data_IF_602234765330
#
_entry.id   IF_602234765330
#
_cell.length_a   1.000
_cell.length_b   1.000
_cell.length_c   1.000
_cell.angle_alpha   90.00
_cell.angle_beta   90.00
_cell.angle_gamma   90.00
#
_symmetry.space_group_name_H-M   'P 1'
#
loop_
_entity.id
_entity.type
_entity.pdbx_description
1 polymer ?
#
# COMPACT_ATOMS: atom_id res chain seq x y z
N UNK A 1 -8.65 4.64 -0.03
CA UNK A 1 -9.64 4.04 0.70
C UNK A 1 -10.99 4.17 -0.01
N UNK A 2 -10.94 4.98 -1.13
CA UNK A 2 -12.70 4.62 -2.15
C UNK A 2 -12.45 3.40 -2.77
N UNK A 3 -11.30 2.90 -2.85
CA UNK A 3 -10.52 1.33 -3.52
C UNK A 3 -11.00 0.48 -3.19
N UNK A 4 -11.56 0.38 -2.15
CA UNK A 4 -11.41 -1.08 -1.21
C UNK A 4 -12.92 -1.36 -1.46
N UNK A 5 -13.44 -1.65 -2.21
CA UNK A 5 -15.16 -2.09 -2.32
C UNK A 5 -16.04 -3.13 -1.03
N UNK A 6 -14.48 -3.58 -0.91
CA UNK A 6 -15.00 -5.74 0.03
C UNK A 6 -15.30 -4.79 1.48
N UNK A 7 -14.62 -3.56 1.87
CA UNK A 7 -15.20 -3.15 2.87
C UNK A 7 -16.38 -3.06 3.52
N UNK A 8 -16.79 -3.75 4.79
CA UNK A 8 -18.04 -3.55 5.22
C UNK A 8 -18.66 -2.55 5.92
N UNK A 9 -19.92 -2.29 6.37
CA UNK A 9 -20.17 -1.03 7.13
C UNK A 9 -19.43 -1.54 8.50
N UNK A 10 -19.79 -2.66 9.30
CA UNK A 10 -18.71 -3.15 10.42
C UNK A 10 -17.82 -2.82 10.37
N UNK A 11 -16.79 -3.00 8.94
CA UNK A 11 -15.44 -2.43 9.23
C UNK A 11 -14.78 -1.42 9.15
N UNK A 12 -15.62 -0.36 8.45
CA UNK A 12 -15.91 0.90 8.77
C UNK A 12 -16.46 1.50 9.92
N UNK A 13 -16.94 1.12 11.06
CA UNK A 13 -17.32 1.34 12.60
C UNK A 13 -16.18 0.99 13.48
N UNK A 14 -16.03 -0.26 13.13
CA UNK A 14 -13.99 -0.54 13.42
C UNK A 14 -13.40 0.61 13.22
N UNK A 15 -13.05 0.66 12.25
CA UNK A 15 -11.69 1.78 11.31
C UNK A 15 -11.99 3.08 12.39
N UNK A 16 -13.71 3.70 12.04
CA UNK A 16 -13.57 4.93 13.51
C UNK A 16 -13.32 4.24 15.20
N UNK A 17 -13.74 3.46 15.75
CA UNK A 17 -13.14 3.33 16.77
C UNK A 17 -11.73 2.78 16.91
N UNK A 18 -11.08 2.42 16.19
CA UNK A 18 -9.64 2.38 15.92
C UNK A 18 -9.13 3.86 15.78
N UNK A 19 -9.27 4.39 14.93
CA UNK A 19 -8.78 5.67 14.41
C UNK A 19 -9.13 6.86 15.65
N UNK A 20 -10.09 7.41 16.35
CA UNK A 20 -10.53 8.13 17.15
C UNK A 20 -10.21 7.46 18.52
N UNK A 21 -10.22 6.34 19.12
CA UNK A 21 -10.19 5.56 19.96
C UNK A 21 -8.48 5.69 20.82
N UNK A 22 -7.52 5.67 19.61
CA UNK A 22 -6.17 5.77 20.17
C UNK A 22 -5.86 4.61 20.06
N UNK A 23 -6.64 3.02 19.30
CA UNK A 23 -6.26 2.02 19.26
C UNK A 23 -5.04 1.58 18.63
N UNK A 24 -4.76 2.24 17.65
CA UNK A 24 -3.88 2.76 16.36
C UNK A 24 -2.67 2.62 17.21
N UNK A 25 -1.99 3.06 18.32
CA UNK A 25 -0.93 3.57 18.76
C UNK A 25 -0.78 2.18 19.47
N UNK A 26 -1.18 1.09 19.84
CA UNK A 26 -1.21 0.18 20.34
C UNK A 26 -0.44 -1.25 19.82
N UNK A 27 -1.19 -1.12 18.47
CA UNK A 27 -0.32 -1.83 17.35
C UNK A 27 0.93 -0.89 16.64
N UNK A 28 1.75 -1.57 16.89
CA UNK A 28 3.53 -0.72 16.32
C UNK A 28 3.55 -0.53 14.71
N UNK A 29 2.36 -0.41 14.36
CA UNK A 29 1.45 -0.63 12.99
C UNK A 29 1.30 0.66 12.44
N UNK A 30 1.19 2.07 12.70
CA UNK A 30 1.01 2.98 12.53
C UNK A 30 2.44 3.82 11.69
N UNK A 31 3.23 4.51 10.73
CA UNK A 31 4.33 4.82 10.73
C UNK A 31 3.45 5.56 10.14
N UNK A 32 5.10 6.69 9.00
CA UNK A 32 4.94 7.95 8.46
C UNK A 32 4.39 6.76 6.85
N UNK A 33 4.07 7.77 6.37
CA UNK A 33 4.03 7.08 4.54
C UNK A 33 5.11 7.41 4.28
N UNK A 34 5.86 7.29 3.90
CA UNK A 34 6.98 7.79 3.59
C UNK A 34 6.89 7.38 1.25
N UNK A 35 7.60 8.47 0.96
CA UNK A 35 7.86 8.65 -0.48
C UNK A 35 8.87 8.47 -1.24
N UNK A 36 9.11 7.44 -0.74
CA UNK A 36 10.52 6.58 -1.84
C UNK A 36 10.45 6.06 -2.80
N UNK A 37 11.50 5.25 -3.22
CA UNK A 37 11.78 4.42 -4.21
C UNK A 37 11.44 2.78 -3.12
N UNK A 38 10.30 2.33 -3.60
CA UNK A 38 9.96 0.81 -3.07
C UNK A 38 11.20 -0.03 -3.70
N UNK A 39 11.90 -0.91 -3.21
CA UNK A 39 12.46 -1.95 -3.03
C UNK A 39 12.68 -3.13 -1.96
N UNK A 40 12.21 -4.71 -2.51
CA UNK A 40 12.73 -5.00 -1.56
C UNK A 40 13.90 -6.36 -1.51
N UNK A 41 14.25 -6.07 -0.29
CA UNK A 41 15.89 -7.42 -0.70
C UNK A 41 15.62 -8.39 0.28
N UNK A 42 16.36 -9.40 -0.28
CA UNK A 42 16.57 -10.72 0.57
C UNK A 42 18.26 -11.19 0.56
N UNK A 43 18.77 -12.05 0.94
CA UNK A 43 19.87 -12.66 1.43
C UNK A 43 19.88 -14.41 0.76
N UNK A 44 20.55 -14.55 -0.21
CA UNK A 44 20.53 -15.83 -0.56
C UNK A 44 22.25 -15.87 -1.52
N UNK A 45 22.57 -17.54 -0.80
CA UNK A 45 23.26 -17.89 -1.60
C UNK A 45 24.59 -17.12 -1.54
N UNK A 46 24.77 -16.58 -0.13
CA UNK A 46 25.90 -15.30 0.14
C UNK A 46 25.87 -14.04 -0.72
N UNK A 47 24.55 -13.82 -1.21
CA UNK A 47 24.52 -12.36 -1.77
C UNK A 47 23.15 -11.78 -1.73
N UNK A 48 23.10 -10.51 -1.72
CA UNK A 48 22.29 -9.32 -1.40
C UNK A 48 21.31 -9.74 -3.05
N UNK A 49 19.90 -9.75 -2.82
CA UNK A 49 19.01 -9.84 -4.04
C UNK A 49 18.05 -9.00 -4.23
N UNK A 50 17.92 -8.26 -4.71
CA UNK A 50 16.62 -7.45 -4.93
C UNK A 50 15.36 -8.11 -5.83
N UNK A 51 14.11 -7.85 -5.53
CA UNK A 51 12.29 -7.58 -6.30
C UNK A 51 12.28 -6.37 -6.09
N UNK A 52 11.38 -6.11 -7.38
CA UNK A 52 10.33 -5.04 -7.51
C UNK A 52 9.17 -5.87 -8.14
N UNK A 53 9.08 -6.60 -8.23
CA UNK A 53 7.90 -7.79 -9.16
C UNK A 53 7.49 -9.08 -8.66
N UNK A 54 6.52 -9.70 -8.58
CA UNK A 54 6.35 -11.01 -7.87
C UNK A 54 7.20 -12.13 -8.57
N UNK A 55 6.83 -12.00 -9.86
CA UNK A 55 7.98 -12.79 -10.57
C UNK A 55 9.30 -13.35 -9.79
N UNK A 56 9.88 -12.04 -9.38
CA UNK A 56 11.14 -12.25 -8.69
C UNK A 56 11.71 -12.86 -7.21
N UNK A 57 9.90 -12.79 -7.07
CA UNK A 57 10.03 -13.33 -5.53
C UNK A 57 9.49 -14.66 -5.53
N UNK A 58 9.49 -15.37 -6.56
CA UNK A 58 8.99 -17.32 -6.77
C UNK A 58 10.22 -17.82 -6.49
N UNK A 59 10.27 -19.35 -6.25
CA UNK A 59 11.24 -20.11 -6.17
C UNK A 59 12.33 -19.30 -5.00
N UNK A 60 11.40 -18.76 -3.66
CA UNK A 60 13.25 -17.89 -3.00
C UNK A 60 13.94 -17.28 -3.33
N UNK A 61 13.03 -16.55 -4.20
CA UNK A 61 13.83 -15.39 -4.83
C UNK A 61 15.14 -15.73 -6.04
N UNK A 62 14.97 -16.71 -6.58
CA UNK A 62 15.36 -17.35 -7.64
C UNK A 62 15.91 -16.68 -8.90
N UNK A 63 14.74 -15.93 -9.32
CA UNK A 63 15.03 -14.77 -10.51
C UNK A 63 15.31 -13.50 -10.04
N UNK A 64 15.16 -13.29 -8.64
CA UNK A 64 15.79 -11.61 -8.57
C UNK A 64 17.08 -11.35 -8.86
N UNK A 65 16.90 -10.05 -8.47
CA UNK A 65 18.46 -9.61 -9.30
C UNK A 65 19.20 -9.21 -7.95
N UNK A 66 20.77 -9.57 -8.40
CA UNK A 66 21.65 -9.36 -7.51
C UNK A 66 22.39 -7.93 -7.75
N UNK A 67 22.95 -7.23 -6.91
CA UNK A 67 23.42 -5.61 -7.66
C UNK A 67 24.22 -5.46 -8.72
N UNK A 68 24.74 -6.24 -9.31
CA UNK A 68 24.64 -6.26 -10.64
C UNK A 68 23.72 -6.13 -11.37
N UNK A 69 22.76 -7.27 -11.61
CA UNK A 69 21.52 -7.07 -12.02
C UNK A 69 20.55 -5.96 -12.09
N UNK A 70 20.17 -5.40 -10.81
CA UNK A 70 19.96 -4.17 -10.38
C UNK A 70 20.50 -3.23 -10.98
N UNK A 71 21.76 -2.74 -10.83
CA UNK A 71 22.48 -1.81 -11.70
C UNK A 71 22.23 -1.87 -13.05
N UNK A 72 22.30 -2.78 -13.61
CA UNK A 72 22.27 -3.15 -15.59
C UNK A 72 20.66 -2.80 -15.61
N UNK A 73 19.47 -3.14 -15.06
CA UNK A 73 18.28 -3.09 -15.51
C UNK A 73 17.72 -1.14 -15.05
N UNK A 74 18.62 -0.69 -13.99
CA UNK A 74 18.10 0.59 -14.52
C UNK A 74 19.40 1.75 -14.85
N UNK A 75 20.16 0.82 -15.50
CA UNK A 75 21.08 1.99 -15.89
C UNK A 75 20.92 3.00 -17.42
N UNK A 76 21.05 3.95 -17.10
CA UNK A 76 20.36 5.27 -18.22
C UNK A 76 19.10 5.73 -17.87
N UNK A 77 18.50 5.45 -16.55
CA UNK A 77 17.22 6.00 -15.98
C UNK A 77 17.59 6.97 -15.04
N UNK A 78 18.61 7.85 -15.52
CA UNK A 78 18.33 9.06 -14.73
C UNK A 78 18.93 8.95 -12.90
N UNK A 79 18.47 10.21 -12.54
CA UNK A 79 18.76 9.79 -11.08
C UNK A 79 18.22 8.43 -10.33
N UNK A 80 16.95 7.87 -10.69
CA UNK A 80 16.82 6.72 -10.23
C UNK A 80 17.68 5.18 -10.73
N UNK A 81 18.85 5.56 -11.85
CA UNK A 81 19.85 4.26 -11.72
C UNK A 81 20.77 4.87 -10.52
N UNK A 82 20.85 5.79 -10.38
CA UNK A 82 22.32 6.21 -9.27
C UNK A 82 21.59 6.27 -8.22
N UNK A 83 20.24 5.79 -7.55
CA UNK A 83 19.66 5.76 -6.39
C UNK A 83 19.82 3.97 -5.88
N UNK A 84 19.51 3.47 -7.05
CA UNK A 84 19.18 2.03 -6.56
C UNK A 84 20.92 1.43 -7.01
N UNK A 85 21.61 1.91 -7.11
CA UNK A 85 22.87 1.67 -8.01
C UNK A 85 23.66 1.65 -5.99
N UNK A 86 23.50 2.83 -5.90
CA UNK A 86 24.03 3.01 -4.43
C UNK A 86 23.35 2.47 -3.56
N UNK A 87 22.05 2.13 -3.62
CA UNK A 87 21.08 1.71 -2.73
C UNK A 87 22.37 0.18 -2.56
N UNK A 88 22.06 -0.72 -3.59
CA UNK A 88 21.98 -1.74 -3.57
C UNK A 88 23.57 -2.29 -3.07
N UNK A 89 24.53 -1.02 -3.15
CA UNK A 89 25.78 -1.16 -3.18
C UNK A 89 26.15 -1.09 -1.66
N UNK A 90 25.25 -0.04 -0.99
CA UNK A 90 25.74 0.05 0.17
C UNK A 90 24.75 -0.81 1.16
N UNK A 91 23.96 -1.47 0.84
CA UNK A 91 22.82 -2.69 1.67
C UNK A 91 23.91 -4.03 1.37
N UNK A 92 24.31 -4.38 0.16
CA UNK A 92 25.40 -5.45 0.05
C UNK A 92 26.29 -5.81 1.16
N UNK A 93 26.88 -4.38 1.68
CA UNK A 93 27.75 -4.64 2.62
C UNK A 93 27.27 -4.70 4.13
N UNK A 94 26.00 -3.72 4.09
CA UNK A 94 25.99 -3.09 5.41
C UNK A 94 24.93 -4.98 5.96
N UNK A 95 24.36 -5.31 5.21
CA UNK A 95 23.69 -7.06 5.28
C UNK A 95 24.70 -7.98 5.16
N UNK A 96 25.61 -7.68 4.34
CA UNK A 96 27.15 -8.92 4.56
C UNK A 96 27.60 -8.69 5.79
N UNK A 97 27.66 -7.50 6.65
CA UNK A 97 28.39 -7.64 8.16
C UNK A 97 27.41 -8.29 9.08
N UNK A 98 26.43 -8.53 8.76
CA UNK A 98 25.27 -9.41 9.94
C UNK A 98 25.93 -10.65 9.59
N UNK A 99 26.02 -11.59 10.57
CA UNK A 99 26.15 -12.87 11.00
C UNK A 99 25.16 -13.68 9.84
N UNK A 100 25.70 -14.90 9.70
CA UNK A 100 24.59 -15.71 8.83
C UNK A 100 23.22 -16.32 9.46
N UNK A 101 23.16 -16.16 10.91
CA UNK A 101 21.95 -16.79 11.45
C UNK A 101 21.01 -15.59 11.90
N UNK A 102 21.58 -13.75 11.82
CA UNK A 102 21.12 -12.62 11.91
C UNK A 102 20.36 -12.96 10.52
N UNK A 103 21.08 -12.73 9.37
CA UNK A 103 20.69 -12.60 8.08
C UNK A 103 19.40 -14.13 7.79
N UNK A 104 19.51 -15.18 8.02
CA UNK A 104 18.74 -16.48 7.95
C UNK A 104 17.33 -15.88 8.70
N UNK A 105 17.58 -15.47 10.46
CA UNK A 105 16.31 -14.95 10.83
C UNK A 105 15.50 -13.83 9.97
N UNK A 106 16.34 -13.21 9.39
CA UNK A 106 15.00 -12.24 8.89
C UNK A 106 14.90 -12.42 7.12
N UNK A 107 15.80 -13.29 6.52
CA UNK A 107 15.98 -12.96 5.11
C UNK A 107 15.34 -15.35 4.82
N UNK A 108 15.43 -15.93 5.71
CA UNK A 108 15.18 -17.09 5.73
C UNK A 108 15.92 -17.65 4.41
N UNK A 109 16.65 -17.57 3.77
CA UNK A 109 17.25 -18.11 2.84
C UNK A 109 17.16 -17.79 1.43
N UNK A 110 16.07 -16.53 1.14
CA UNK A 110 15.57 -16.23 0.30
C UNK A 110 14.37 -16.10 0.45
N UNK A 111 13.76 -17.26 1.16
CA UNK A 111 12.05 -17.16 1.06
C UNK A 111 11.72 -15.87 1.71
N UNK A 112 12.05 -14.92 2.54
CA UNK A 112 11.07 -13.61 2.79
C UNK A 112 12.21 -12.34 2.40
N UNK A 113 11.60 -11.24 2.35
CA UNK A 113 11.68 -10.07 1.28
C UNK A 113 11.73 -8.76 2.39
N UNK A 114 12.86 -8.14 2.96
CA UNK A 114 12.47 -6.99 3.28
C UNK A 114 11.65 -5.82 2.78
N UNK A 115 10.74 -4.94 2.61
CA UNK A 115 10.67 -4.21 2.25
C UNK A 115 11.23 -2.94 3.18
N UNK A 116 11.50 -1.95 1.86
CA UNK A 116 12.03 -0.67 1.82
C UNK A 116 11.68 0.34 1.24
N UNK A 117 11.94 1.44 1.33
CA UNK A 117 12.19 2.65 0.85
C UNK A 117 13.18 3.31 0.94
N UNK A 118 13.65 3.47 -0.33
CA UNK A 118 15.38 3.92 -0.98
C UNK A 118 14.64 6.14 -1.02
N UNK A 119 15.50 6.50 -0.24
CA UNK A 119 15.03 8.15 -0.59
C UNK A 119 16.01 8.62 -0.57
N UNK A 120 16.31 8.95 -1.97
CA UNK A 120 17.29 10.13 -2.69
C UNK A 120 16.81 11.24 -3.07
N UNK A 121 17.93 11.86 -2.74
CA UNK A 121 17.10 13.77 -2.72
C UNK A 121 16.89 13.99 -3.89
N UNK A 122 17.68 13.76 -4.94
CA UNK A 122 17.88 13.69 -6.84
C UNK A 122 16.41 13.25 -7.09
N UNK A 123 15.87 11.92 -6.81
CA UNK A 123 15.04 11.55 -7.25
C UNK A 123 13.36 11.25 -6.26
N UNK A 124 13.59 12.24 -6.08
CA UNK A 124 12.13 12.43 -5.15
C UNK A 124 10.74 12.23 -6.01
N UNK A 125 9.99 11.81 -5.79
CA UNK A 125 8.60 11.70 -6.29
C UNK A 125 7.53 13.22 -6.21
N UNK A 126 7.10 13.33 -4.88
CA UNK A 126 6.30 14.82 -4.50
C UNK A 126 7.47 15.55 -3.56
N UNK A 127 7.70 14.35 -2.21
CA UNK A 127 8.41 15.09 -1.30
C UNK A 127 9.84 15.13 -1.32
N UNK A 128 10.62 16.30 -1.52
CA UNK A 128 12.24 16.56 -1.39
C UNK A 128 12.62 16.11 0.16
N UNK A 129 13.33 15.53 -0.22
CA UNK A 129 14.17 14.89 1.15
C UNK A 129 15.76 15.36 1.26
N UNK A 130 16.07 15.80 2.14
CA UNK A 130 17.39 16.79 2.25
C UNK A 130 18.78 15.56 2.51
N UNK A 131 17.89 14.08 2.53
CA UNK A 131 19.27 13.30 3.25
C UNK A 131 18.91 12.20 2.31
N UNK A 132 19.77 11.20 1.81
CA UNK A 132 19.61 10.27 1.28
C UNK A 132 19.47 8.89 2.30
N UNK A 133 18.39 8.86 2.61
CA UNK A 133 17.91 7.31 3.74
C UNK A 133 17.16 6.35 3.13
N UNK A 134 17.85 4.99 3.29
CA UNK A 134 16.72 3.92 3.29
C UNK A 134 16.30 3.35 4.75
N UNK A 135 14.87 3.48 4.62
CA UNK A 135 14.36 2.64 5.61
C UNK A 135 13.82 1.45 5.30
N UNK A 136 13.83 0.57 6.56
CA UNK A 136 13.48 -0.69 6.80
C UNK A 136 11.81 -0.90 7.24
N UNK A 137 11.00 -1.45 6.53
CA UNK A 137 9.75 -1.66 6.88
C UNK A 137 9.62 -2.85 8.00
N UNK A 138 9.89 -4.19 7.01
CA UNK A 138 9.35 -4.94 7.70
C UNK A 138 9.24 -6.43 6.80
N UNK A 139 9.97 -7.70 6.74
CA UNK A 139 10.59 -8.86 6.05
C UNK A 139 8.62 -9.61 6.22
N UNK A 140 8.38 -9.62 4.77
CA UNK A 140 7.63 -10.60 4.44
C UNK A 140 7.95 -11.78 3.60
N UNK A 141 7.59 -13.00 3.99
CA UNK A 141 7.51 -14.53 3.86
C UNK A 141 6.95 -14.70 2.16
N UNK A 142 7.03 -15.40 1.85
CA UNK A 142 6.63 -15.71 0.21
C UNK A 142 6.91 -17.18 -0.11
N UNK A 143 5.76 -17.83 -0.47
CA UNK A 143 5.68 -19.41 -1.49
C UNK A 143 6.03 -19.31 -2.52
N UNK A 144 6.70 -20.67 -3.24
CA UNK A 144 7.27 -20.38 -4.25
C UNK A 144 6.56 -20.23 -5.79
N UNK A 145 4.88 -19.90 -5.16
CA UNK A 145 4.00 -18.69 -6.54
C UNK A 145 4.74 -17.43 -6.04
N UNK A 146 5.60 -16.95 -5.27
CA UNK A 146 5.54 -15.44 -5.10
C UNK A 146 4.35 -14.74 -4.07
N UNK A 147 3.43 -15.78 -3.31
CA UNK A 147 2.24 -15.18 -3.00
C UNK A 147 2.45 -15.24 -1.22
N UNK A 148 2.27 -13.83 -0.98
CA UNK A 148 3.03 -13.87 1.04
C UNK A 148 1.99 -15.26 1.37
N UNK A 149 2.89 -15.56 2.50
CA UNK A 149 2.37 -16.51 3.32
C UNK A 149 2.01 -15.72 4.97
N UNK A 150 3.23 -14.67 4.96
CA UNK A 150 2.84 -14.03 6.23
C UNK A 150 4.34 -13.10 6.51
N UNK A 151 3.70 -12.51 7.64
CA UNK A 151 4.91 -11.61 7.86
C UNK A 151 6.36 -11.95 9.19
N UNK A 152 7.60 -12.39 8.67
CA UNK A 152 8.39 -12.87 9.78
C UNK A 152 8.15 -11.71 10.98
N UNK A 153 7.85 -12.38 12.07
CA UNK A 153 7.57 -11.83 13.62
C UNK A 153 9.19 -10.86 13.50
N UNK A 154 8.66 -9.99 14.01
CA UNK A 154 9.60 -9.13 14.49
C UNK A 154 10.78 -8.76 13.58
N UNK A 155 10.49 -8.88 12.59
CA UNK A 155 11.57 -8.55 11.42
C UNK A 155 12.37 -7.42 10.94
N UNK A 156 11.62 -6.22 11.21
CA UNK A 156 11.58 -5.05 11.75
C UNK A 156 12.47 -4.16 12.69
N UNK A 157 11.98 -4.65 14.12
CA UNK A 157 12.52 -4.92 15.34
C UNK A 157 13.95 -5.59 15.47
N UNK A 158 14.11 -6.59 14.87
CA UNK A 158 15.01 -6.95 14.99
C UNK A 158 16.40 -6.37 13.84
N UNK A 159 15.67 -5.74 12.77
CA UNK A 159 16.97 -4.89 12.15
C UNK A 159 17.00 -3.47 12.51
N UNK A 160 15.71 -3.11 13.29
CA UNK A 160 16.13 -1.59 14.18
C UNK A 160 17.33 -2.10 15.28
N UNK A 161 17.38 -3.06 16.02
CA UNK A 161 18.37 -3.16 16.91
C UNK A 161 19.60 -3.54 16.17
N UNK A 162 19.67 -3.22 15.26
CA UNK A 162 21.35 -3.83 14.30
C UNK A 162 21.45 -2.90 13.09
N UNK A 163 20.66 -1.72 13.42
CA UNK A 163 20.87 -0.54 13.31
C UNK A 163 22.38 0.37 12.95
N UNK A 164 22.88 0.12 14.25
CA UNK A 164 23.69 0.72 14.26
C UNK A 164 25.50 -0.03 13.87
N UNK A 165 25.02 -1.59 13.87
CA UNK A 165 26.06 -2.10 12.85
C UNK A 165 25.91 -2.00 11.47
N UNK A 166 24.74 -2.04 10.74
CA UNK A 166 24.33 -1.87 9.27
C UNK A 166 25.17 -0.87 9.21
N UNK A 167 24.98 0.28 9.72
CA UNK A 167 25.16 2.45 9.26
C UNK A 167 26.52 2.33 9.64
N UNK A 168 27.42 1.29 10.41
CA UNK A 168 28.82 1.36 10.45
C UNK A 168 29.94 0.68 9.09
N UNK A 169 28.48 -0.32 8.92
CA UNK A 169 29.57 -0.80 6.85
C UNK A 169 28.75 -0.23 5.74
N UNK A 170 28.07 0.87 5.94
CA UNK A 170 27.37 1.56 4.78
C UNK A 170 28.36 2.34 4.44
N UNK A 171 28.85 2.57 2.68
CA UNK A 171 29.26 3.44 1.99
C UNK A 171 28.46 4.75 2.04
N UNK A 172 29.37 5.97 1.90
CA UNK A 172 29.16 7.43 1.72
C UNK A 172 27.68 8.03 1.25
N UNK A 173 26.84 7.04 0.82
CA UNK A 173 25.67 7.49 0.29
C UNK A 173 24.48 7.33 0.90
N UNK A 174 23.97 6.44 1.82
CA UNK A 174 23.10 6.39 2.85
C UNK A 174 23.14 6.21 4.12
N UNK A 175 22.51 6.56 4.82
CA UNK A 175 22.12 5.98 6.16
C UNK A 175 20.84 5.04 6.23
N UNK A 176 20.78 4.05 6.96
CA UNK A 176 19.95 3.27 7.22
C UNK A 176 19.15 3.56 8.40
N UNK A 177 17.68 3.95 8.34
CA UNK A 177 16.43 4.34 9.29
C UNK A 177 15.51 3.25 9.70
N UNK A 178 14.98 3.56 10.89
CA UNK A 178 13.83 3.14 11.02
C UNK A 178 12.61 4.10 10.59
N UNK A 179 11.49 3.04 10.51
CA UNK A 179 10.05 3.64 10.14
C UNK A 179 10.16 4.60 11.72
N UNK A 180 9.55 5.85 11.29
CA UNK A 180 8.88 6.70 12.12
C UNK A 180 7.63 6.04 12.71
N UNK A 181 7.31 5.54 14.30
CA UNK A 181 6.21 4.81 14.67
C UNK A 181 5.58 6.78 15.29
N UNK A 182 4.43 6.83 14.80
CA UNK A 182 3.18 8.00 14.68
C UNK A 182 2.86 7.49 15.93
N UNK A 183 2.15 7.90 17.20
CA UNK A 183 1.40 8.60 17.76
C UNK A 183 0.17 8.32 17.84
N UNK A 184 -0.78 7.93 17.62
CA UNK A 184 -1.79 8.10 17.20
C UNK A 184 -2.77 8.13 18.69
N UNK A 185 -3.28 9.65 19.45
CA UNK A 185 -3.71 9.28 20.50
C UNK A 185 -5.22 9.42 20.50
N UNK A 186 -6.09 9.22 21.61
CA UNK A 186 -7.48 8.97 21.51
C UNK A 186 -7.85 10.49 21.44
N UNK A 187 -8.59 10.67 20.33
CA UNK A 187 -9.45 11.95 20.27
C UNK A 187 -10.11 12.70 21.68
N UNK A 188 -9.86 13.86 22.17
CA UNK A 188 -10.43 14.58 23.19
C UNK A 188 -11.43 13.97 22.97
N UNK A 189 -12.66 14.05 22.10
CA UNK A 189 -13.95 14.41 21.97
C UNK A 189 -14.66 12.20 21.70
N UNK A 190 -14.07 12.05 21.68
CA UNK A 190 -14.19 10.14 21.18
C UNK A 190 -15.57 9.40 21.26
N UNK A 191 -16.28 10.03 22.22
CA UNK A 191 -17.33 9.62 22.45
C UNK A 191 -18.52 10.17 21.46
N UNK A 192 -18.46 11.09 21.08
CA UNK A 192 -19.07 12.53 20.38
C UNK A 192 -19.12 12.16 19.22
N UNK A 193 -17.57 12.19 18.64
CA UNK A 193 -17.01 12.12 17.01
C UNK A 193 -17.56 10.64 16.90
N UNK A 194 -17.54 9.15 17.64
CA UNK A 194 -17.76 8.41 17.66
C UNK A 194 -19.02 8.34 17.07
N UNK A 195 -20.06 8.53 17.89
CA UNK A 195 -21.51 8.92 17.97
C UNK A 195 -21.83 9.28 16.15
N UNK A 196 -21.17 10.41 16.60
CA UNK A 196 -21.49 11.08 14.88
C UNK A 196 -21.43 10.37 13.47
N UNK A 197 -20.12 9.90 13.34
CA UNK A 197 -19.77 8.78 12.36
C UNK A 197 -20.57 7.64 12.32
N UNK A 198 -20.65 6.90 13.12
CA UNK A 198 -21.41 5.91 13.69
C UNK A 198 -23.24 6.07 13.43
N UNK A 199 -23.32 7.37 13.48
CA UNK A 199 -24.98 7.86 13.46
C UNK A 199 -25.51 8.17 11.45
N UNK A 200 -24.18 8.58 11.21
CA UNK A 200 -24.26 8.78 9.85
C UNK A 200 -24.11 7.48 9.16
N UNK A 201 -23.29 6.57 9.39
CA UNK A 201 -23.52 5.27 8.72
C UNK A 201 -24.73 4.53 8.76
N UNK A 202 -24.98 4.69 10.49
CA UNK A 202 -26.29 3.95 10.67
C UNK A 202 -27.88 4.91 9.63
N UNK A 203 -27.51 6.03 9.61
CA UNK A 203 -28.82 6.79 8.31
C UNK A 203 -28.28 6.24 7.08
N UNK A 204 -27.04 6.49 6.48
CA UNK A 204 -26.67 5.70 4.94
C UNK A 204 -27.45 4.00 4.76
N UNK A 205 -27.16 3.57 6.02
CA UNK A 205 -27.85 1.76 5.77
C UNK A 205 -29.35 1.94 6.12
N UNK A 206 -29.92 2.54 6.72
CA UNK A 206 -31.35 2.86 6.93
C UNK A 206 -31.64 3.13 5.48
N UNK A 207 -31.16 4.07 4.83
CA UNK A 207 -31.84 4.80 3.74
C UNK A 207 -31.40 3.68 2.43
N UNK A 208 -30.49 3.39 2.49
CA UNK A 208 -30.15 2.12 1.03
C UNK A 208 -31.00 0.53 1.82
N UNK A 209 -31.41 0.45 3.21
CA UNK A 209 -31.47 -0.83 3.95
C UNK A 209 -30.15 -2.12 3.66
N UNK A 210 -29.51 -1.66 4.00
CA UNK A 210 -28.20 -2.09 4.36
C UNK A 210 -28.22 -2.65 5.72
N UNK A 211 -27.05 -3.77 5.67
CA UNK A 211 -26.54 -3.93 6.46
C UNK A 211 -25.45 -4.22 7.20
N UNK A 212 -24.79 -4.39 8.68
CA UNK A 212 -23.83 -4.23 8.81
C UNK A 212 -22.29 -5.09 7.67
N UNK A 213 -23.19 -6.08 7.35
CA UNK A 213 -21.89 -7.05 6.92
C UNK A 213 -22.07 -6.99 5.48
N UNK A 214 -22.84 -6.01 5.13
CA UNK A 214 -23.01 -5.01 3.78
C UNK A 214 -21.70 -4.46 3.15
N UNK A 215 -21.21 -4.30 1.80
CA UNK A 215 -20.29 -3.92 1.77
C UNK A 215 -20.68 -2.42 1.29
N UNK A 216 -19.06 -1.75 0.97
CA UNK A 216 -19.39 -0.53 0.68
C UNK A 216 -19.25 -0.57 -0.96
N UNK A 217 -19.51 -1.47 -1.72
CA UNK A 217 -20.20 -2.39 -3.37
C UNK A 217 -21.36 -1.88 -3.06
N UNK A 218 -21.95 -2.25 -2.36
CA UNK A 218 -23.60 -2.32 -2.55
C UNK A 218 -23.96 -0.94 -2.20
N UNK A 219 -23.06 -0.48 -1.45
CA UNK A 219 -23.73 1.04 -0.97
C UNK A 219 -23.37 2.01 -2.30
N UNK A 220 -22.48 1.81 -3.20
CA UNK A 220 -22.01 2.42 -4.10
C UNK A 220 -23.03 1.85 -5.28
N UNK A 221 -23.36 0.34 -5.69
CA UNK A 221 -24.56 0.49 -6.56
C UNK A 221 -25.64 0.93 -6.48
N UNK A 222 -26.11 1.44 -4.70
CA UNK A 222 -27.69 1.86 -4.37
C UNK A 222 -27.48 3.67 -4.52
N UNK A 223 -26.90 3.70 -4.32
CA UNK A 223 -26.53 5.33 -4.63
C UNK A 223 -26.51 5.79 -6.21
N UNK A 224 -25.79 5.25 -6.66
CA UNK A 224 -25.76 5.33 -8.54
C UNK A 224 -26.94 4.73 -8.93
N UNK A 225 -27.69 3.82 -8.82
CA UNK A 225 -29.03 3.70 -8.92
C UNK A 225 -30.15 4.92 -9.03
N UNK A 226 -30.65 5.11 -7.37
CA UNK A 226 -30.87 6.31 -7.07
C UNK A 226 -30.70 7.91 -7.47
N UNK A 227 -29.24 7.81 -7.89
CA UNK A 227 -28.56 9.12 -8.27
C UNK A 227 -29.43 9.20 -10.28
N UNK A 228 -29.07 7.66 -10.77
CA UNK A 228 -29.22 8.11 -12.13
C UNK A 228 -30.60 8.02 -12.18
N UNK A 229 -31.41 7.19 -11.54
CA UNK A 229 -33.28 7.62 -11.39
C UNK A 229 -33.39 8.93 -11.54
N UNK A 230 -33.18 9.18 -10.32
CA UNK A 230 -33.56 10.32 -10.13
C UNK A 230 -33.13 11.79 -11.29
N UNK A 231 -31.87 11.43 -11.70
CA UNK A 231 -31.70 12.05 -12.78
C UNK A 231 -32.68 12.06 -14.01
N UNK A 232 -32.22 10.99 -14.37
CA UNK A 232 -33.62 10.40 -15.65
C UNK A 232 -35.41 11.01 -15.74
N UNK A 233 -35.40 11.07 -13.97
CA UNK A 233 -37.72 11.54 -14.07
C UNK A 233 -37.14 12.94 -13.57
N UNK A 234 -36.15 13.68 -13.83
CA UNK A 234 -35.71 15.36 -14.32
C UNK A 234 -36.18 15.32 -15.35
N UNK A 235 -35.34 14.78 -16.46
CA UNK A 235 -35.22 15.08 -17.69
C UNK A 235 -36.96 14.68 -18.54
N UNK A 236 -37.89 14.36 -17.93
CA UNK A 236 -38.99 13.07 -18.38
C UNK A 236 -38.52 11.63 -18.87
N UNK A 237 -37.16 11.04 -18.58
CA UNK A 237 -36.90 9.91 -19.19
C UNK A 237 -37.34 8.68 -18.00
N UNK A 238 -37.61 7.55 -19.11
CA UNK A 238 -38.26 6.28 -18.63
C UNK A 238 -36.37 5.34 -19.36
N UNK A 239 -35.60 5.43 -18.24
CA UNK A 239 -34.92 4.55 -17.95
C UNK A 239 -35.28 2.84 -17.53
N UNK A 240 -34.89 1.78 -18.75
CA UNK A 240 -35.15 0.70 -18.68
C UNK A 240 -34.21 0.26 -17.23
N UNK A 241 -35.05 -0.54 -16.19
CA UNK A 241 -33.70 -1.28 -15.44
C UNK A 241 -32.63 -1.89 -15.91
N UNK A 242 -32.30 -3.08 -16.50
CA UNK A 242 -31.52 -3.53 -17.42
C UNK A 242 -30.74 -2.48 -17.84
N UNK A 243 -31.03 -1.52 -18.55
CA UNK A 243 -30.12 -0.22 -18.85
C UNK A 243 -29.81 0.41 -17.62
N UNK A 244 -30.81 0.73 -16.88
CA UNK A 244 -30.05 1.25 -15.50
C UNK A 244 -29.06 1.10 -14.74
N UNK A 245 -29.25 -0.83 -14.85
CA UNK A 245 -28.04 -1.48 -13.92
C UNK A 245 -26.65 -1.82 -14.87
N UNK A 246 -26.50 -2.31 -16.15
CA UNK A 246 -25.80 -1.84 -16.57
C UNK A 246 -24.90 -0.54 -17.07
N UNK A 247 -25.18 0.80 -16.63
CA UNK A 247 -25.11 2.12 -16.64
C UNK A 247 -23.98 1.68 -14.59
N UNK A 248 -25.10 2.02 -13.49
CA UNK A 248 -24.18 1.58 -12.60
C UNK A 248 -23.28 0.61 -12.67
N UNK A 249 -23.00 -0.41 -12.97
CA UNK A 249 -22.02 -1.29 -13.16
C UNK A 249 -20.59 -0.71 -13.91
N UNK A 250 -21.25 -0.04 -14.62
CA UNK A 250 -19.84 0.87 -15.69
C UNK A 250 -19.18 1.85 -14.60
N UNK A 251 -20.41 2.89 -13.89
CA UNK A 251 -19.76 4.05 -13.43
C UNK A 251 -19.23 3.92 -12.13
N UNK A 252 -19.92 3.04 -11.42
CA UNK A 252 -19.80 2.81 -10.03
C UNK A 252 -18.45 1.60 -9.41
N UNK A 253 -18.26 0.47 -10.65
CA UNK A 253 -17.24 -0.33 -10.59
C UNK A 253 -15.92 -0.31 -11.66
N UNK A 254 -16.22 0.86 -13.00
CA UNK A 254 -15.34 0.33 -13.63
C UNK A 254 -13.80 1.38 -13.33
N UNK A 255 -13.18 1.45 -14.29
CA UNK A 255 -11.60 2.20 -14.04
C UNK A 255 -12.05 3.83 -14.44
N UNK A 256 -11.02 4.10 -13.61
CA UNK A 256 -11.45 5.69 -13.54
C UNK A 256 -10.98 6.17 -15.02
N UNK A 257 -10.50 6.09 -15.75
CA UNK A 257 -10.54 6.54 -16.77
C UNK A 257 -11.20 6.37 -17.37
N UNK A 258 -11.81 5.19 -17.41
CA UNK A 258 -13.02 4.30 -18.48
C UNK A 258 -14.21 5.18 -17.95
N UNK A 259 -14.74 4.91 -16.66
CA UNK A 259 -15.58 6.01 -16.25
C UNK A 259 -15.97 7.55 -16.68
N UNK A 260 -14.75 8.48 -16.90
CA UNK A 260 -14.52 9.39 -17.41
C UNK A 260 -15.50 9.62 -18.76
N UNK A 261 -14.39 8.29 -19.37
CA UNK A 261 -14.78 8.28 -21.07
C UNK A 261 -16.17 7.96 -21.02
N UNK A 262 -16.33 6.83 -20.50
CA UNK A 262 -18.00 6.64 -20.87
C UNK A 262 -19.20 7.22 -20.73
N UNK A 263 -18.66 8.20 -19.30
CA UNK A 263 -20.34 8.94 -19.08
C UNK A 263 -19.89 10.24 -20.14
N UNK A 264 -19.01 10.90 -20.90
CA UNK A 264 -18.98 11.60 -21.83
C UNK A 264 -19.44 11.01 -23.25
N UNK A 265 -19.12 9.54 -23.35
CA UNK A 265 -19.56 8.69 -24.69
C UNK A 265 -21.14 8.50 -24.15
N UNK A 266 -22.15 8.22 -23.25
CA UNK A 266 -23.22 8.23 -23.08
C UNK A 266 -24.07 9.53 -22.93
N UNK A 267 -23.21 10.57 -22.59
CA UNK A 267 -24.21 12.17 -22.88
C UNK A 267 -24.37 12.25 -24.49
N UNK A 268 -23.04 12.08 -25.43
CA UNK A 268 -22.49 12.52 -26.52
C UNK A 268 -23.42 12.09 -27.39
N UNK A 269 -24.15 10.26 -26.92
CA UNK A 269 -25.03 10.09 -27.93
C UNK A 269 -26.41 9.94 -27.38
N UNK A 270 -26.24 10.81 -26.61
CA UNK A 270 -27.91 10.87 -26.17
C UNK A 270 -29.01 10.23 -25.84
N UNK A 271 -28.01 8.67 -25.14
CA UNK A 271 -28.70 7.98 -24.52
C UNK A 271 -29.45 7.58 -22.85
N UNK A 272 -29.19 9.47 -22.69
CA UNK A 272 -28.89 9.51 -21.24
C UNK A 272 -29.75 10.78 -20.79
N UNK A 273 -29.34 11.79 -21.89
CA UNK A 273 -30.55 12.67 -22.42
C UNK A 273 -32.03 12.56 -22.76
#
# INVERSE_FOLDING_TARGET
PFDDKNLTFKDLKNIIEMGLGGQLSREDNVSEKLDGQNLMISWRAGKLIAARSKSQLKNAGKNALDTNGIISKFKGRGDISDAFSFAMKDLEKAIGSLSDKQRDKIFMSGKAFMNLEVMWPKSANVINYDKAEIVFHGALEYDDSGTVVGEVKGSGRILQGMIQQVNQHIQKHYKIGKPVFLEVPKHQDFGTKKRGFVSRLNKLQKQYALKDTDTLSMYHQSFWEEFIFNAAKQFSYKIPTKVLKGLVKRWAFGDKSYKIQQIKNDIDNEKFL
#
